data_IF_994592073385
#
_entry.id   IF_994592073385
#
_cell.length_a   1.000
_cell.length_b   1.000
_cell.length_c   1.000
_cell.angle_alpha   90.00
_cell.angle_beta   90.00
_cell.angle_gamma   90.00
#
_symmetry.space_group_name_H-M   'P 1'
#
loop_
_entity.id
_entity.type
_entity.pdbx_description
1 polymer ?
#
# COMPACT_ATOMS: atom_id res chain seq x y z
N UNK A 1 -5.89 6.68 -25.11
CA UNK A 1 -6.06 5.61 -24.35
C UNK A 1 -7.63 5.55 -23.49
N UNK A 2 -8.47 4.77 -23.29
CA UNK A 2 -9.36 4.39 -22.53
C UNK A 2 -9.55 5.24 -21.01
N UNK A 3 -8.18 4.48 -20.71
CA UNK A 3 -8.23 5.72 -18.99
C UNK A 3 -6.56 6.49 -18.84
N UNK A 4 -6.38 6.84 -18.02
CA UNK A 4 -5.26 7.88 -17.98
C UNK A 4 -4.52 6.92 -16.77
N UNK A 5 -3.02 7.45 -16.32
CA UNK A 5 -1.98 7.21 -15.68
C UNK A 5 -2.76 7.36 -14.45
N UNK A 6 -3.92 8.19 -13.71
CA UNK A 6 -4.33 7.98 -12.21
C UNK A 6 -5.34 6.80 -11.84
N UNK A 7 -5.94 5.93 -13.38
CA UNK A 7 -6.20 4.83 -13.13
C UNK A 7 -6.15 3.68 -13.15
N UNK A 8 -4.73 3.81 -13.31
CA UNK A 8 -3.57 2.29 -13.92
C UNK A 8 -3.28 1.53 -12.80
N UNK A 9 -3.63 2.02 -11.50
CA UNK A 9 -3.27 1.04 -10.88
C UNK A 9 -4.63 0.50 -10.13
N UNK A 10 -5.95 1.59 -10.33
CA UNK A 10 -6.99 1.07 -9.48
C UNK A 10 -8.18 -0.06 -10.66
N UNK A 11 -7.37 -0.06 -12.31
CA UNK A 11 -7.76 -0.98 -13.18
C UNK A 11 -7.38 -2.31 -12.86
N UNK A 12 -6.29 -2.59 -12.20
CA UNK A 12 -5.77 -3.73 -11.98
C UNK A 12 -6.01 -4.06 -11.27
N UNK A 13 -6.18 -3.40 -9.92
CA UNK A 13 -7.42 -3.94 -8.81
C UNK A 13 -8.15 -4.25 -9.13
N UNK A 14 -9.20 -3.82 -9.86
CA UNK A 14 -10.78 -4.19 -9.91
C UNK A 14 -10.68 -5.48 -10.93
N UNK A 15 -9.62 -5.95 -11.79
CA UNK A 15 -9.66 -6.98 -12.57
C UNK A 15 -9.12 -8.30 -11.92
N UNK A 16 -8.11 -8.18 -10.79
CA UNK A 16 -7.52 -9.18 -10.34
C UNK A 16 -7.75 -8.98 -8.67
N UNK A 17 -8.37 -8.37 -7.93
CA UNK A 17 -8.69 -8.33 -6.81
C UNK A 17 -10.03 -8.94 -5.85
N UNK A 18 -9.82 -9.68 -5.27
CA UNK A 18 -11.19 -10.44 -4.82
C UNK A 18 -11.06 -9.73 -2.86
N UNK A 19 -12.41 -10.54 -2.46
CA UNK A 19 -12.41 -10.08 -1.43
C UNK A 19 -11.27 -10.80 0.01
N UNK A 20 -10.73 -10.23 0.78
CA UNK A 20 -9.98 -11.22 1.81
C UNK A 20 -8.32 -11.21 1.04
N UNK A 21 -7.95 -10.17 -0.07
CA UNK A 21 -6.90 -9.96 -0.57
C UNK A 21 -6.56 -8.99 0.01
N UNK A 22 -4.85 -8.56 -0.03
CA UNK A 22 -4.36 -7.51 0.86
C UNK A 22 -3.24 -6.84 -0.94
N UNK A 23 -3.94 -4.97 -0.59
CA UNK A 23 -2.95 -4.54 -1.10
C UNK A 23 -2.56 -3.73 -0.40
N UNK A 24 -1.18 -3.56 -0.83
CA UNK A 24 -0.06 -2.96 -0.19
C UNK A 24 0.15 -0.85 -1.31
N UNK A 25 -0.34 -0.16 -0.78
CA UNK A 25 -0.24 0.98 -1.86
C UNK A 25 1.17 1.41 -0.75
N UNK A 26 2.47 1.86 -2.04
CA UNK A 26 3.52 2.89 -1.78
C UNK A 26 3.34 4.27 -2.12
N UNK A 27 3.14 5.23 -0.87
CA UNK A 27 3.48 6.52 -1.47
C UNK A 27 3.99 7.45 -0.82
N UNK A 28 5.36 7.75 -0.81
CA UNK A 28 6.14 8.64 0.35
C UNK A 28 5.27 9.73 0.26
N UNK A 29 4.53 10.95 -0.39
CA UNK A 29 3.66 11.42 0.28
C UNK A 29 2.46 11.02 0.58
N UNK A 30 1.92 9.93 0.50
CA UNK A 30 0.24 9.83 0.95
C UNK A 30 -0.46 10.16 -0.03
N UNK A 31 -0.25 11.20 -1.23
CA UNK A 31 -1.31 11.87 -1.80
C UNK A 31 -1.25 11.41 -3.53
N UNK A 32 -0.42 10.72 -3.52
CA UNK A 32 -0.29 9.55 -5.19
C UNK A 32 -1.61 9.49 -5.94
N UNK A 33 -2.25 10.33 -6.93
CA UNK A 33 -3.83 10.07 -7.33
C UNK A 33 -3.53 8.31 -7.54
N UNK A 34 -2.93 7.86 -8.19
CA UNK A 34 -3.16 6.67 -8.70
C UNK A 34 -3.29 5.43 -7.96
N UNK A 35 -2.48 5.80 -6.94
CA UNK A 35 -2.47 4.71 -5.64
C UNK A 35 -3.57 5.10 -4.41
N UNK A 36 -4.13 6.59 -3.85
CA UNK A 36 -5.30 6.95 -3.71
C UNK A 36 -6.73 6.15 -4.61
N UNK A 37 -6.86 5.98 -6.05
CA UNK A 37 -7.91 5.18 -6.81
C UNK A 37 -7.58 3.58 -6.13
N UNK A 38 -6.10 3.18 -6.45
CA UNK A 38 -6.44 1.69 -6.53
C UNK A 38 -7.15 1.69 -4.76
N UNK A 39 -6.51 2.20 -3.66
CA UNK A 39 -6.76 1.83 -2.19
C UNK A 39 -8.33 2.05 -2.34
N UNK A 40 -9.15 3.01 -2.90
CA UNK A 40 -10.42 3.22 -2.97
C UNK A 40 -11.10 1.96 -3.19
N UNK A 41 -10.57 1.50 -4.45
CA UNK A 41 -11.54 0.19 -4.91
C UNK A 41 -11.00 -0.68 -4.35
N UNK A 42 -10.23 -1.53 -3.81
CA UNK A 42 -9.64 -1.92 -2.86
C UNK A 42 -10.74 -2.70 -1.90
N UNK A 43 -10.62 -0.94 -1.25
CA UNK A 43 -11.73 -1.02 0.12
C UNK A 43 -13.04 -1.65 -0.27
N UNK A 44 -14.04 -1.13 -1.13
CA UNK A 44 -14.63 -1.24 -2.23
C UNK A 44 -15.41 -2.54 -1.97
N UNK A 45 -13.94 -3.58 -2.76
CA UNK A 45 -14.18 -4.55 -3.34
C UNK A 45 -13.99 -5.90 -1.83
N UNK A 46 -14.12 -4.94 -0.52
CA UNK A 46 -13.22 -5.85 0.18
C UNK A 46 -11.69 -6.35 0.75
N UNK A 47 -11.14 -5.81 0.14
CA UNK A 47 -9.69 -6.15 0.24
C UNK A 47 -9.20 -5.83 1.47
N UNK A 48 -8.39 -6.29 2.31
CA UNK A 48 -7.49 -5.33 3.21
C UNK A 48 -6.35 -4.21 2.38
N UNK A 49 -6.15 -3.50 3.25
CA UNK A 49 -5.06 -2.49 2.89
C UNK A 49 -4.34 -1.64 3.50
N UNK A 50 -2.97 -1.88 3.37
CA UNK A 50 -1.86 -1.44 3.72
C UNK A 50 -0.97 -0.28 2.67
N UNK A 51 -1.06 0.61 3.63
CA UNK A 51 0.12 1.99 2.82
C UNK A 51 1.15 2.00 3.56
N UNK A 52 2.07 1.89 2.44
CA UNK A 52 3.80 2.25 2.95
C UNK A 52 4.14 4.04 2.84
N UNK A 53 3.63 4.79 3.62
CA UNK A 53 3.73 6.39 3.68
C UNK A 53 4.74 7.02 3.97
N UNK A 54 4.53 8.16 4.39
CA UNK A 54 5.78 9.37 4.62
C UNK A 54 5.43 10.24 5.50
N UNK A 55 5.88 10.83 6.34
CA UNK A 55 5.65 12.23 6.21
C UNK A 55 4.53 12.38 7.06
N UNK A 56 3.42 12.94 7.15
CA UNK A 56 2.27 12.97 7.74
C UNK A 56 1.09 11.74 7.44
N UNK A 57 1.57 11.04 5.96
CA UNK A 57 0.74 9.94 5.68
C UNK A 57 -0.34 10.12 4.56
N UNK A 58 -0.78 11.71 4.61
CA UNK A 58 -0.95 12.48 3.21
C UNK A 58 -2.44 11.76 3.48
N UNK A 59 -3.57 11.85 1.84
CA UNK A 59 -4.78 11.68 2.33
C UNK A 59 -5.06 9.86 2.20
N UNK A 60 -3.98 9.39 2.31
CA UNK A 60 -3.70 7.98 2.31
C UNK A 60 -3.77 7.15 3.65
N UNK A 61 -3.07 8.11 4.87
CA UNK A 61 -2.95 8.35 6.25
C UNK A 61 -4.70 7.25 6.84
N UNK A 62 -6.19 8.19 6.20
CA UNK A 62 -7.48 7.72 6.79
C UNK A 62 -8.02 6.77 6.02
N UNK A 63 -7.35 6.19 4.99
CA UNK A 63 -7.97 5.23 3.98
C UNK A 63 -7.47 3.97 3.90
N UNK A 64 -6.48 3.76 4.41
CA UNK A 64 -6.03 2.20 4.13
C UNK A 64 -6.33 1.81 5.58
N UNK A 65 -6.27 0.51 6.04
CA UNK A 65 -6.65 -0.15 7.01
C UNK A 65 -5.31 -0.18 7.77
N UNK A 66 -4.22 0.20 7.42
CA UNK A 66 -3.37 -0.32 8.15
C UNK A 66 -2.14 0.72 7.49
N UNK A 67 -1.63 1.50 8.02
CA UNK A 67 -0.85 2.93 7.82
C UNK A 67 0.28 2.53 8.53
N UNK A 68 1.52 2.57 7.21
CA UNK A 68 2.63 2.29 8.13
C UNK A 68 3.33 3.36 7.73
N UNK A 69 4.03 4.41 8.62
CA UNK A 69 4.25 6.10 8.16
C UNK A 69 5.40 6.30 8.61
N UNK A 70 6.60 6.56 7.75
CA UNK A 70 7.76 7.03 8.49
C UNK A 70 8.09 8.85 8.47
N UNK A 71 7.79 9.05 9.19
CA UNK A 71 7.74 10.39 10.00
C UNK A 71 9.10 10.93 10.71
N UNK A 72 9.83 10.28 10.58
CA UNK A 72 11.03 10.31 11.35
C UNK A 72 11.78 11.32 10.67
N UNK A 73 11.82 11.58 9.63
CA UNK A 73 12.56 12.14 8.25
C UNK A 73 11.96 12.99 7.01
N UNK A 74 12.28 14.02 6.53
CA UNK A 74 11.59 15.10 5.45
C UNK A 74 11.95 13.78 3.78
N UNK A 75 13.04 13.36 4.48
CA UNK A 75 13.74 13.24 2.85
C UNK A 75 13.15 11.85 2.25
N UNK A 76 12.69 11.90 1.27
CA UNK A 76 11.99 10.78 0.18
C UNK A 76 12.88 10.04 0.24
N UNK A 77 14.30 9.95 0.20
CA UNK A 77 14.97 8.70 0.29
C UNK A 77 15.48 7.65 1.10
N UNK A 78 14.99 8.27 2.52
CA UNK A 78 15.14 7.71 3.75
C UNK A 78 13.96 7.03 3.94
N UNK A 79 12.65 8.01 3.62
CA UNK A 79 11.13 7.32 3.81
C UNK A 79 11.46 6.05 2.98
N UNK A 80 11.94 6.13 1.75
CA UNK A 80 12.12 4.66 0.46
C UNK A 80 12.87 3.38 1.48
N UNK A 81 13.76 3.66 1.85
CA UNK A 81 14.72 2.51 2.38
C UNK A 81 13.85 2.53 3.82
N UNK A 82 13.33 2.89 4.65
CA UNK A 82 12.12 2.74 5.41
C UNK A 82 11.35 1.34 4.89
N UNK A 83 10.91 1.81 4.01
CA UNK A 83 9.50 1.13 3.18
C UNK A 83 10.36 -0.32 2.43
N UNK A 84 11.87 0.03 2.20
CA UNK A 84 12.12 -1.52 1.91
C UNK A 84 12.32 -2.13 3.08
N UNK A 85 12.74 -1.62 4.43
CA UNK A 85 12.85 -2.84 5.20
C UNK A 85 11.82 -3.54 5.98
N UNK A 86 10.87 -2.70 5.64
CA UNK A 86 9.30 -3.27 6.04
C UNK A 86 8.63 -4.08 5.17
N UNK A 87 9.01 -3.87 3.66
CA UNK A 87 8.92 -5.15 2.97
C UNK A 87 9.66 -6.42 3.06
N UNK A 88 10.67 -6.17 3.96
CA UNK A 88 11.42 -7.08 3.69
C UNK A 88 10.90 -7.72 4.94
N UNK A 89 10.67 -7.57 6.11
CA UNK A 89 10.51 -7.73 7.61
C UNK A 89 8.89 -8.49 7.23
N UNK A 90 7.92 -8.01 6.35
CA UNK A 90 6.80 -8.58 6.50
C UNK A 90 7.13 -9.90 5.07
N UNK A 91 7.86 -9.84 4.59
CA UNK A 91 8.04 -10.84 3.67
C UNK A 91 8.88 -11.77 4.60
N UNK A 92 9.72 -11.86 5.13
CA UNK A 92 10.63 -12.66 6.02
C UNK A 92 9.24 -13.35 7.48
N UNK A 93 8.51 -12.52 7.83
CA UNK A 93 7.51 -12.94 8.67
C UNK A 93 6.48 -14.06 7.74
N UNK A 94 5.70 -14.06 6.54
CA UNK A 94 4.96 -14.57 5.49
C UNK A 94 5.76 -15.77 5.51
N UNK A 95 7.14 -15.76 5.22
CA UNK A 95 7.79 -16.98 4.96
C UNK A 95 7.73 -18.41 6.43
N UNK A 96 8.35 -17.88 7.73
CA UNK A 96 7.75 -17.80 9.24
C UNK A 96 6.63 -18.40 9.09
N UNK A 97 5.56 -18.12 9.17
CA UNK A 97 4.06 -18.32 8.86
C UNK A 97 4.09 -19.73 8.04
N UNK A 98 4.08 -19.51 6.83
CA UNK A 98 3.59 -20.28 6.08
C UNK A 98 4.74 -21.75 5.97
N UNK A 99 5.83 -21.72 6.46
CA UNK A 99 6.32 -23.02 6.89
C UNK A 99 6.68 -23.50 8.17
N UNK A 100 6.13 -23.01 8.82
CA UNK A 100 5.71 -23.37 10.28
C UNK A 100 4.50 -24.59 9.88
N UNK A 101 4.64 -25.87 10.25
CA UNK A 101 3.28 -26.89 10.58
C UNK A 101 2.13 -26.63 11.25
N UNK A 102 1.25 -26.52 10.59
CA UNK A 102 -0.11 -26.43 11.19
C UNK A 102 -0.11 -27.59 12.44
#
# INVERSE_FOLDING_TARGET
NDFDFDQVFEKQVQALGRPGDVLVGISTSGNSRNVIRAVDAANALGLHTIGLLGGTGGALQGKVGLPLTVSCTPHTPRIQEGHLLMVHLICERIEEIMETPA
#
